data_IF_759833944956
#
_entry.id   IF_759833944956
#
_cell.length_a   1.000
_cell.length_b   1.000
_cell.length_c   1.000
_cell.angle_alpha   90.00
_cell.angle_beta   90.00
_cell.angle_gamma   90.00
#
_symmetry.space_group_name_H-M   'P 1'
#
loop_
_entity.id
_entity.type
_entity.pdbx_description
1 polymer ?
#
# COMPACT_ATOMS: atom_id res chain seq x y z
N UNK A 1 -12.80 -2.89 -3.09
CA UNK A 1 -12.10 -3.99 -3.31
C UNK A 1 -11.92 -5.07 -4.31
N UNK A 2 -12.94 -6.00 -4.17
CA UNK A 2 -13.48 -7.08 -5.53
C UNK A 2 -13.14 -6.43 -6.98
N UNK A 3 -13.39 -4.97 -7.00
CA UNK A 3 -13.13 -4.50 -8.37
C UNK A 3 -11.55 -4.18 -9.07
N UNK A 4 -10.81 -4.19 -7.87
CA UNK A 4 -9.52 -4.37 -7.82
C UNK A 4 -8.90 -5.79 -8.23
N UNK A 5 -9.14 -6.76 -7.77
CA UNK A 5 -9.28 -8.33 -8.10
C UNK A 5 -9.46 -8.29 -9.41
N UNK A 6 -10.77 -8.44 -9.33
CA UNK A 6 -11.05 -8.56 -11.04
C UNK A 6 -10.36 -7.92 -11.80
N UNK A 7 -9.62 -6.36 -11.73
CA UNK A 7 -8.99 -5.78 -12.70
C UNK A 7 -7.35 -7.00 -12.97
N UNK A 8 -7.08 -6.87 -12.03
CA UNK A 8 -5.70 -7.72 -11.16
C UNK A 8 -5.67 -9.30 -12.08
N UNK A 9 -6.74 -9.57 -11.75
CA UNK A 9 -7.18 -11.53 -12.40
C UNK A 9 -6.08 -11.82 -13.32
N UNK A 10 -5.63 -11.01 -14.01
CA UNK A 10 -4.65 -11.86 -15.48
C UNK A 10 -3.51 -11.59 -14.98
N UNK A 11 -2.95 -10.70 -13.81
CA UNK A 11 -1.44 -10.44 -13.53
C UNK A 11 -1.71 -11.51 -12.50
N UNK A 12 -2.20 -11.82 -11.39
CA UNK A 12 -2.35 -12.85 -10.50
C UNK A 12 -2.47 -14.15 -10.63
N UNK A 13 -2.98 -14.36 -11.99
CA UNK A 13 -3.10 -15.94 -12.29
C UNK A 13 -1.69 -16.11 -13.05
N UNK A 14 -0.96 -15.43 -13.35
CA UNK A 14 0.57 -15.36 -13.87
C UNK A 14 1.77 -14.97 -12.54
N UNK A 15 1.41 -15.38 -11.27
CA UNK A 15 1.67 -14.91 -10.66
C UNK A 15 2.75 -13.41 -10.63
N UNK A 16 2.22 -12.40 -10.68
CA UNK A 16 2.65 -11.91 -10.97
C UNK A 16 1.61 -9.95 -9.90
N UNK A 17 2.16 -9.21 -9.49
CA UNK A 17 1.80 -8.18 -8.28
C UNK A 17 1.15 -7.27 -9.22
N UNK A 18 -0.10 -6.39 -8.94
CA UNK A 18 -0.77 -5.34 -9.74
C UNK A 18 -0.87 -4.25 -8.27
N UNK A 19 -0.63 -3.02 -8.52
CA UNK A 19 -0.63 -1.98 -8.03
C UNK A 19 -1.51 -1.16 -7.98
N UNK A 20 -2.29 -0.45 -7.17
CA UNK A 20 -2.78 1.37 -7.82
C UNK A 20 -2.66 2.25 -6.68
N UNK A 21 -3.43 3.13 -6.98
CA UNK A 21 -2.67 4.56 -6.58
C UNK A 21 -4.51 4.95 -5.60
N UNK A 22 -4.52 5.18 -4.52
CA UNK A 22 -5.72 5.52 -3.79
C UNK A 22 -5.60 7.22 -3.78
N UNK A 23 -6.64 7.24 -4.41
CA UNK A 23 -6.79 8.93 -4.43
C UNK A 23 -8.41 9.58 -3.79
N UNK A 24 -8.41 10.09 -3.33
CA UNK A 24 -9.55 10.93 -2.93
C UNK A 24 -9.87 12.35 -2.21
N UNK A 25 -10.84 12.63 -1.37
CA UNK A 25 -10.81 13.88 -0.71
C UNK A 25 -11.37 13.95 0.77
N UNK A 26 -10.87 15.41 1.14
CA UNK A 26 -11.10 15.78 2.11
C UNK A 26 -12.57 16.21 2.67
N UNK A 27 -13.09 16.04 3.77
CA UNK A 27 -14.45 15.94 4.25
C UNK A 27 -14.50 16.10 5.52
N UNK A 28 -15.08 17.31 5.86
CA UNK A 28 -14.92 17.43 7.41
C UNK A 28 -14.03 16.30 8.26
N UNK A 29 -12.76 17.17 7.94
CA UNK A 29 -11.76 15.99 8.44
C UNK A 29 -11.52 14.51 8.54
N UNK A 30 -12.76 13.97 7.54
CA UNK A 30 -12.31 13.07 7.32
C UNK A 30 -11.96 12.48 5.60
N UNK A 31 -11.04 11.93 5.52
CA UNK A 31 -10.53 11.42 3.87
C UNK A 31 -11.57 10.24 3.49
N UNK A 32 -12.11 10.30 2.60
CA UNK A 32 -12.45 9.64 1.37
C UNK A 32 -11.97 9.22 0.27
N UNK A 33 -11.78 7.97 0.34
CA UNK A 33 -11.18 7.10 -0.86
C UNK A 33 -12.10 7.32 -1.67
N UNK A 34 -11.93 7.99 -3.01
CA UNK A 34 -12.94 8.02 -3.82
C UNK A 34 -12.39 7.18 -5.37
N UNK A 35 -11.34 7.10 -5.64
CA UNK A 35 -11.22 7.36 -6.97
C UNK A 35 -9.88 6.15 -6.93
N UNK A 36 -9.66 5.35 -7.50
CA UNK A 36 -8.55 4.10 -7.72
C UNK A 36 -8.04 4.30 -9.25
N UNK A 37 -6.80 4.61 -8.84
CA UNK A 37 -5.70 4.80 -10.44
C UNK A 37 -5.38 3.79 -10.58
N UNK A 38 -4.78 3.25 -11.74
CA UNK A 38 -4.18 2.26 -12.16
C UNK A 38 -3.49 2.73 -12.67
N UNK A 39 -2.18 2.53 -12.40
CA UNK A 39 -0.97 3.43 -13.36
C UNK A 39 -0.34 2.78 -14.01
N UNK A 40 0.50 2.70 -15.43
CA UNK A 40 1.27 1.84 -15.60
C UNK A 40 2.20 1.07 -14.27
N UNK A 41 2.39 -0.08 -15.21
CA UNK A 41 3.92 -0.39 -13.54
C UNK A 41 4.22 -1.60 -14.30
N UNK A 42 5.31 -2.10 -13.37
CA UNK A 42 6.13 -3.01 -14.12
C UNK A 42 6.15 -4.26 -12.81
N UNK A 43 6.04 -5.53 -13.17
CA UNK A 43 5.60 -6.44 -11.60
C UNK A 43 6.68 -7.36 -11.88
N UNK A 44 7.00 -8.02 -10.65
CA UNK A 44 7.52 -9.09 -10.44
C UNK A 44 6.31 -9.91 -9.63
N UNK A 45 6.35 -11.03 -8.94
CA UNK A 45 5.64 -11.97 -8.12
C UNK A 45 5.58 -11.23 -7.08
N UNK A 46 6.60 -10.85 -6.39
CA UNK A 46 6.87 -10.26 -5.01
C UNK A 46 7.32 -8.86 -4.96
N UNK A 47 6.84 -8.19 -6.01
CA UNK A 47 7.09 -6.44 -5.97
C UNK A 47 5.95 -5.49 -7.32
N UNK A 48 5.98 -4.59 -7.09
CA UNK A 48 5.08 -3.97 -7.92
C UNK A 48 5.52 -2.17 -8.02
N UNK A 49 6.10 -1.73 -9.21
CA UNK A 49 6.68 -0.54 -9.32
C UNK A 49 5.57 0.49 -10.33
N UNK A 50 5.03 1.49 -9.59
CA UNK A 50 3.98 2.19 -10.88
C UNK A 50 5.32 2.86 -11.68
N UNK A 51 4.94 3.28 -12.57
CA UNK A 51 5.38 4.02 -13.50
C UNK A 51 4.29 5.04 -13.93
N UNK A 52 5.03 6.17 -15.04
CA UNK A 52 4.65 7.14 -15.39
C UNK A 52 3.90 8.25 -14.48
N UNK A 53 4.60 8.82 -13.44
CA UNK A 53 3.95 9.15 -12.69
C UNK A 53 3.31 10.85 -12.87
N UNK A 54 4.01 11.34 -13.98
CA UNK A 54 3.35 12.63 -14.59
C UNK A 54 1.70 12.23 -14.57
N UNK A 55 1.43 10.89 -15.25
CA UNK A 55 0.22 11.03 -15.90
C UNK A 55 -0.79 10.38 -14.52
N UNK A 56 -0.29 10.01 -13.39
CA UNK A 56 -0.95 9.49 -12.16
C UNK A 56 -1.43 11.18 -11.41
N UNK A 57 -0.22 11.66 -11.84
CA UNK A 57 0.00 13.78 -10.73
C UNK A 57 -1.19 14.34 -11.44
N UNK A 58 -1.19 14.20 -13.17
CA UNK A 58 -2.10 14.68 -13.97
C UNK A 58 -4.05 14.43 -13.59
N UNK A 59 -4.18 13.08 -13.38
CA UNK A 59 -5.34 12.78 -12.76
C UNK A 59 -5.51 13.14 -11.47
N UNK A 60 -4.71 13.21 -11.01
CA UNK A 60 -4.68 13.80 -9.18
C UNK A 60 -4.90 15.00 -9.78
N UNK A 61 -4.39 16.30 -10.05
CA UNK A 61 -4.73 17.32 -10.22
C UNK A 61 -5.85 17.42 -10.90
N UNK A 62 -6.28 17.02 -11.65
CA UNK A 62 -7.55 17.36 -12.64
C UNK A 62 -8.77 16.85 -11.42
N UNK A 63 -8.70 16.37 -11.06
CA UNK A 63 -9.47 15.37 -10.08
C UNK A 63 -9.63 16.07 -8.41
N UNK A 64 -9.06 17.69 -8.28
CA UNK A 64 -7.93 17.91 -6.72
C UNK A 64 -8.66 17.44 -5.68
N UNK A 65 -7.46 15.92 -6.44
CA UNK A 65 -7.80 14.53 -5.46
C UNK A 65 -6.31 14.25 -4.55
N UNK A 66 -5.99 13.78 -3.42
CA UNK A 66 -5.18 13.38 -2.74
C UNK A 66 -4.64 12.15 -2.68
N UNK A 67 -3.35 12.01 -2.79
CA UNK A 67 -3.15 10.90 -2.24
C UNK A 67 -3.18 10.30 -1.06
N UNK A 68 -3.96 9.08 -0.76
CA UNK A 68 -4.31 8.70 0.00
C UNK A 68 -3.46 7.34 0.72
N UNK A 69 -2.69 6.60 0.09
CA UNK A 69 -2.09 5.46 -0.38
C UNK A 69 -2.13 4.63 -1.16
N UNK A 70 -1.91 3.35 -0.95
CA UNK A 70 -2.00 2.28 -2.12
C UNK A 70 -2.70 1.15 -1.83
N UNK A 71 -2.64 0.65 -3.13
CA UNK A 71 -3.45 -0.95 -3.23
C UNK A 71 -2.29 -1.53 -3.72
N UNK A 72 -2.00 -2.96 -3.46
CA UNK A 72 -1.85 -3.72 -4.47
C UNK A 72 -2.14 -5.62 -3.83
N UNK A 73 -1.80 -6.48 -5.14
CA UNK A 73 -1.86 -7.86 -4.84
C UNK A 73 -0.54 -8.43 -4.21
N UNK A 74 -0.71 -9.52 -3.90
CA UNK A 74 -0.13 -10.77 -3.55
C UNK A 74 -0.77 -11.93 -3.63
N UNK A 75 0.31 -12.45 -4.87
CA UNK A 75 -0.90 -13.29 -5.94
C UNK A 75 -0.58 -14.53 -5.34
N UNK A 76 0.10 -15.18 -4.37
CA UNK A 76 0.52 -16.17 -4.01
C UNK A 76 0.67 -16.34 -2.38
N UNK A 77 1.19 -15.15 -2.08
CA UNK A 77 1.57 -14.99 -0.55
C UNK A 77 1.11 -14.54 0.57
N UNK A 78 1.00 -14.80 1.76
CA UNK A 78 0.05 -14.43 2.81
C UNK A 78 -0.25 -12.77 2.86
N UNK A 79 -1.23 -11.99 3.41
CA UNK A 79 -1.90 -10.85 3.23
C UNK A 79 -0.75 -10.30 4.79
N UNK A 80 0.39 -9.46 4.24
CA UNK A 80 1.02 -8.81 5.21
C UNK A 80 2.07 -7.66 4.34
N UNK A 81 2.93 -6.99 5.44
CA UNK A 81 3.68 -6.10 4.46
C UNK A 81 5.24 -6.93 4.23
N UNK A 82 5.19 -6.61 3.14
CA UNK A 82 6.98 -7.33 2.67
C UNK A 82 7.72 -6.29 3.10
N UNK A 83 8.90 -6.51 3.79
CA UNK A 83 10.31 -5.19 3.76
C UNK A 83 10.48 -4.56 2.49
N UNK A 84 9.68 -4.63 1.03
CA UNK A 84 9.50 -3.82 -0.15
C UNK A 84 8.44 -2.73 -0.06
N UNK A 85 7.06 -3.42 0.43
CA UNK A 85 6.15 -2.79 0.75
C UNK A 85 6.46 -1.72 1.93
N UNK A 86 7.02 -1.97 3.19
CA UNK A 86 7.48 -1.25 4.23
C UNK A 86 8.03 -0.06 3.62
N UNK A 87 9.36 -0.38 3.23
CA UNK A 87 10.30 1.07 2.30
C UNK A 87 8.66 1.79 1.26
N UNK A 88 7.76 0.90 0.41
CA UNK A 88 7.74 2.01 -0.13
C UNK A 88 6.42 2.66 0.57
N UNK A 89 5.74 1.87 1.58
CA UNK A 89 4.70 2.65 2.17
C UNK A 89 5.23 3.97 3.00
N UNK A 90 5.96 4.01 3.68
CA UNK A 90 6.85 4.92 4.60
C UNK A 90 6.67 6.21 3.64
N UNK A 91 7.48 6.21 2.89
CA UNK A 91 7.23 7.96 1.93
C UNK A 91 5.65 8.05 1.56
N UNK A 92 4.69 7.31 1.31
CA UNK A 92 3.38 7.68 1.84
C UNK A 92 3.35 8.32 3.26
N UNK A 93 3.20 7.41 4.02
CA UNK A 93 3.38 7.68 5.64
C UNK A 93 3.81 8.87 5.82
N UNK A 94 5.40 9.27 5.50
CA UNK A 94 6.06 10.52 5.54
C UNK A 94 5.12 11.93 5.21
N UNK A 95 4.41 11.65 3.60
CA UNK A 95 3.97 12.79 3.13
C UNK A 95 2.54 12.86 3.97
N UNK A 96 1.74 11.89 4.21
CA UNK A 96 0.64 11.87 4.89
C UNK A 96 0.42 10.78 6.27
N UNK A 97 0.56 11.13 7.23
CA UNK A 97 0.43 10.31 8.54
C UNK A 97 -1.14 9.31 8.43
N UNK A 98 -2.01 9.73 7.74
CA UNK A 98 -3.21 8.76 7.59
C UNK A 98 -3.46 7.89 6.28
N UNK A 99 -1.88 8.01 5.84
CA UNK A 99 -1.98 7.02 4.77
C UNK A 99 -1.87 5.97 5.04
N UNK A 100 -2.97 4.66 3.88
CA UNK A 100 -2.59 3.26 3.69
C UNK A 100 -1.73 2.89 2.79
N UNK A 101 -1.65 1.31 3.31
CA UNK A 101 -1.27 -0.03 2.40
C UNK A 101 -2.47 -0.73 2.23
N UNK A 102 -3.21 -1.33 1.27
CA UNK A 102 -3.99 -2.17 1.31
C UNK A 102 -2.60 -3.50 0.98
N UNK A 103 -3.26 -4.67 1.62
CA UNK A 103 -2.74 -5.86 0.74
C UNK A 103 -3.92 -6.59 0.48
N UNK A 104 -3.92 -7.36 -0.76
CA UNK A 104 -5.10 -8.00 -1.62
C UNK A 104 -4.65 -9.63 -1.77
N UNK A 105 -4.46 -10.76 -0.64
CA UNK A 105 -3.86 -12.11 -0.89
C UNK A 105 -5.17 -13.13 -1.28
N UNK A 106 -5.61 -12.89 -2.34
CA UNK A 106 -6.73 -13.58 -2.96
C UNK A 106 -6.37 -15.59 -2.53
N UNK A 107 -5.14 -15.97 -2.33
CA UNK A 107 -4.76 -17.42 -2.09
C UNK A 107 -4.73 -17.60 -0.38
N UNK A 108 -4.63 -16.19 0.23
CA UNK A 108 -4.80 -16.47 1.54
C UNK A 108 -6.03 -16.73 2.26
N UNK A 109 -6.05 -18.44 2.92
CA UNK A 109 -7.05 -18.94 3.51
C UNK A 109 -7.93 -18.30 4.91
N UNK A 110 -7.04 -17.39 5.61
CA UNK A 110 -6.94 -16.85 6.48
C UNK A 110 -7.83 -15.21 6.25
N UNK A 111 -6.99 -14.81 5.93
CA UNK A 111 -7.17 -13.26 5.69
C UNK A 111 -6.82 -12.85 4.03
N UNK A 112 -7.91 -12.80 3.54
CA UNK A 112 -7.81 -12.59 2.02
C UNK A 112 -7.62 -10.93 1.69
N UNK A 113 -7.22 -9.70 3.00
CA UNK A 113 -7.27 -8.55 2.58
C UNK A 113 -6.34 -8.20 3.67
N UNK A 114 -5.86 -7.18 3.81
CA UNK A 114 -5.48 -6.26 5.47
C UNK A 114 -4.94 -4.55 5.12
N UNK A 115 -5.44 -4.08 5.35
CA UNK A 115 -5.31 -2.60 6.10
C UNK A 115 -4.51 -2.29 6.78
N UNK A 116 -3.06 -1.74 6.29
CA UNK A 116 -1.97 -1.20 7.53
C UNK A 116 -1.55 0.14 7.16
N UNK A 117 -1.07 0.28 8.39
CA UNK A 117 0.05 1.48 8.56
C UNK A 117 1.15 1.28 9.03
N UNK A 118 2.16 1.56 8.99
CA UNK A 118 3.44 2.02 9.85
C UNK A 118 3.67 2.38 11.14
N UNK A 119 3.55 1.60 11.97
CA UNK A 119 3.65 2.49 14.17
C UNK A 119 4.45 3.40 13.76
N UNK A 120 4.12 4.70 14.64
CA UNK A 120 4.88 5.84 14.93
C UNK A 120 4.82 5.74 15.86
N UNK A 121 5.80 6.71 16.85
CA UNK A 121 7.08 6.42 15.70
C UNK A 121 7.92 4.79 15.54
N UNK A 122 7.63 4.11 15.98
CA UNK A 122 8.20 2.82 15.69
C UNK A 122 8.76 2.38 14.62
N UNK A 123 7.69 1.96 14.23
CA UNK A 123 7.91 1.28 12.73
C UNK A 123 8.90 1.90 11.68
N UNK A 124 7.83 3.73 11.76
CA UNK A 124 8.37 4.40 11.04
C UNK A 124 9.90 4.98 10.90
N UNK A 125 10.09 5.20 12.66
CA UNK A 125 11.61 5.03 12.90
C UNK A 125 12.76 4.08 12.24
N UNK A 126 12.44 2.65 12.27
CA UNK A 126 12.44 1.54 11.85
C UNK A 126 13.48 1.66 10.16
N UNK A 127 12.06 1.97 9.24
CA UNK A 127 12.31 2.32 8.35
C UNK A 127 12.98 3.58 7.40
N UNK A 128 13.11 4.66 8.40
CA UNK A 128 13.79 5.91 8.23
C UNK A 128 14.96 5.75 7.96
N UNK A 129 15.98 4.83 9.27
CA UNK A 129 17.17 4.57 9.77
C UNK A 129 17.99 3.53 8.74
N UNK A 130 16.36 2.60 8.03
CA UNK A 130 17.43 1.46 7.18
C UNK A 130 17.97 1.67 5.66
N UNK A 131 19.70 1.80 5.74
CA UNK A 131 20.11 1.78 4.39
C UNK A 131 20.15 0.70 3.34
N UNK A 132 19.77 -0.69 4.20
CA UNK A 132 19.52 -1.60 2.95
C UNK A 132 18.91 -1.37 2.03
N UNK A 133 19.28 -2.24 0.47
CA UNK A 133 18.51 -2.27 -0.53
C UNK A 133 18.33 -3.54 -0.81
N UNK A 134 16.80 -3.78 -1.97
CA UNK A 134 16.47 -4.63 -2.21
C UNK A 134 15.82 -5.71 -0.86
N UNK A 135 15.32 -6.89 -0.88
CA UNK A 135 14.69 -7.84 0.00
C UNK A 135 15.93 -7.93 1.34
N UNK A 136 15.30 -7.26 2.35
CA UNK A 136 16.47 -7.34 3.73
C UNK A 136 15.01 -7.87 4.85
N UNK A 137 15.51 -8.32 6.11
CA UNK A 137 14.52 -8.38 7.47
C UNK A 137 15.11 -6.90 7.96
N UNK A 138 13.81 -6.56 8.68
CA UNK A 138 14.29 -5.29 9.72
C UNK A 138 13.75 -5.59 11.16
N UNK A 139 14.73 -5.39 12.29
CA UNK A 139 14.96 -5.44 13.26
C UNK A 139 13.82 -4.56 13.84
N UNK A 140 12.80 -5.22 14.57
CA UNK A 140 11.98 -4.73 15.74
C UNK A 140 12.17 -3.47 16.21
N UNK A 141 11.25 -2.38 16.36
CA UNK A 141 11.64 -1.24 17.11
C UNK A 141 11.92 -2.25 19.09
N UNK A 142 12.49 -0.89 19.57
CA UNK A 142 12.89 -0.90 20.63
C UNK A 142 11.81 -1.39 22.19
N UNK A 143 10.70 -0.20 21.64
CA UNK A 143 9.58 -0.31 22.30
C UNK A 143 9.00 -1.15 22.35
N UNK A 144 9.33 -2.99 21.74
CA UNK A 144 8.54 -3.70 21.40
C UNK A 144 7.42 -4.07 20.43
N UNK A 145 7.18 -2.76 19.70
CA UNK A 145 6.15 -2.78 19.14
C UNK A 145 6.52 -3.28 17.48
N UNK A 146 5.11 -3.88 16.89
CA UNK A 146 5.36 -4.22 15.52
C UNK A 146 5.60 -3.19 14.27
N UNK A 147 6.67 -3.51 13.39
CA UNK A 147 6.67 -2.17 12.55
C UNK A 147 5.51 -1.44 12.23
N UNK A 148 4.32 -2.56 11.85
CA UNK A 148 3.07 -1.90 11.51
C UNK A 148 2.18 -2.54 12.01
N UNK A 149 0.78 -1.96 11.87
CA UNK A 149 -0.45 -2.41 12.31
C UNK A 149 -0.99 -2.33 11.39
N UNK A 150 -2.76 -3.15 11.98
CA UNK A 150 -3.77 -2.99 10.77
C UNK A 150 -4.51 -1.33 11.56
N UNK A 151 -4.74 -0.58 10.29
CA UNK A 151 -5.06 0.81 10.23
C UNK A 151 -6.75 0.63 11.02
N UNK A 152 -6.62 1.26 12.13
CA UNK A 152 -7.34 1.74 13.49
C UNK A 152 -8.30 2.68 12.89
N UNK A 153 -8.51 3.36 12.10
CA UNK A 153 -8.50 4.98 11.31
C UNK A 153 -9.36 4.79 10.17
N UNK A 154 -9.31 3.84 9.89
CA UNK A 154 -9.90 3.25 8.60
C UNK A 154 -11.09 2.62 8.89
N UNK A 155 -12.56 3.17 8.01
CA UNK A 155 -13.53 2.88 8.00
C UNK A 155 -14.08 2.06 6.66
N UNK A 156 -14.73 0.80 6.93
CA UNK A 156 -15.34 0.16 5.35
C UNK A 156 -16.77 0.14 5.21
N UNK A 157 -17.43 1.20 4.90
CA UNK A 157 -18.95 0.97 4.76
C UNK A 157 -19.31 0.00 3.50
#
# INVERSE_FOLDING_TARGET
MESFLRLAEANTAKNLETCGILAGNLKKRTFYVTTLIIPKQESTSDSCQATNEEEIFEVQDKGSLFTLGWIHTHPTQTCFLSSIDLHNHYSYQVMLPEAIAIVMAPTDTTRKHGIFHLTDPGGMGVIHDCQETGFHPHEEPLDGTSIYEHCSHVYMN
#
